data_IF_044429616648
#
_entry.id   IF_044429616648
#
_cell.length_a   1.000
_cell.length_b   1.000
_cell.length_c   1.000
_cell.angle_alpha   90.00
_cell.angle_beta   90.00
_cell.angle_gamma   90.00
#
_symmetry.space_group_name_H-M   'P 1'
#
loop_
_entity.id
_entity.type
_entity.pdbx_description
1 polymer ?
#
# COMPACT_ATOMS: atom_id res chain seq x y z
N UNK A 1 -29.25 -3.33 38.79
CA UNK A 1 -29.14 -4.46 37.55
C UNK A 1 -30.02 -4.37 36.33
N UNK A 2 -28.87 -4.37 35.36
CA UNK A 2 -29.55 -4.00 33.51
C UNK A 2 -29.78 -2.52 34.09
N UNK A 3 -28.36 -1.62 33.29
CA UNK A 3 -28.37 -1.36 31.80
C UNK A 3 -27.33 -0.92 31.05
N UNK A 4 -26.76 -1.87 30.39
CA UNK A 4 -25.45 -1.91 29.39
C UNK A 4 -26.20 -2.86 28.35
N UNK A 5 -26.80 -1.97 27.37
CA UNK A 5 -26.80 -1.99 25.44
C UNK A 5 -27.17 -0.94 25.09
N UNK A 6 -26.40 -0.27 23.80
CA UNK A 6 -25.60 -0.83 22.49
C UNK A 6 -24.85 0.40 22.31
N UNK A 7 -23.30 0.07 22.35
CA UNK A 7 -22.57 0.39 21.09
C UNK A 7 -22.53 -0.23 20.49
N UNK A 8 -23.05 -1.17 19.77
CA UNK A 8 -22.83 -1.61 18.39
C UNK A 8 -23.63 -1.33 17.27
N UNK A 9 -24.59 -0.13 17.38
CA UNK A 9 -25.66 0.25 16.14
C UNK A 9 -24.67 1.38 15.70
N UNK A 10 -23.72 2.13 15.62
CA UNK A 10 -22.98 3.34 15.27
C UNK A 10 -22.33 2.89 14.27
N UNK A 11 -21.15 2.50 14.47
CA UNK A 11 -20.53 1.77 13.04
C UNK A 11 -20.79 1.18 11.98
N UNK A 12 -22.41 0.62 12.19
CA UNK A 12 -23.18 -0.22 10.99
C UNK A 12 -23.88 1.15 10.00
N UNK A 13 -24.53 1.93 10.77
CA UNK A 13 -25.04 2.72 10.53
C UNK A 13 -23.91 4.06 9.33
N UNK A 14 -23.03 4.27 10.10
CA UNK A 14 -22.07 5.10 9.47
C UNK A 14 -21.68 4.40 8.18
N UNK A 15 -21.04 3.24 8.12
CA UNK A 15 -20.87 2.48 6.93
C UNK A 15 -21.99 2.16 6.19
N UNK A 16 -23.33 2.24 6.57
CA UNK A 16 -24.14 2.27 5.41
C UNK A 16 -24.42 3.47 4.51
N UNK A 17 -23.98 4.62 5.50
CA UNK A 17 -23.96 6.12 4.83
C UNK A 17 -22.96 6.05 3.47
N UNK A 18 -21.72 6.02 4.58
CA UNK A 18 -20.79 5.69 2.95
C UNK A 18 -21.74 4.92 2.03
N UNK A 19 -21.62 3.96 2.03
CA UNK A 19 -22.50 2.66 1.42
C UNK A 19 -23.00 3.26 0.20
N UNK A 20 -24.10 3.66 0.75
CA UNK A 20 -25.29 4.23 0.13
C UNK A 20 -24.79 6.14 -0.77
N UNK A 21 -23.85 6.57 -0.34
CA UNK A 21 -22.41 7.47 -0.81
C UNK A 21 -22.14 6.93 -1.90
N UNK A 22 -21.31 5.56 -1.90
CA UNK A 22 -20.88 5.28 -2.94
C UNK A 22 -21.81 5.23 -4.28
N UNK A 23 -22.67 4.33 -3.78
CA UNK A 23 -23.93 3.26 -4.60
C UNK A 23 -24.59 4.73 -5.73
N UNK A 24 -25.00 6.17 -4.96
CA UNK A 24 -25.45 7.38 -5.85
C UNK A 24 -24.42 7.69 -6.95
N UNK A 25 -22.91 7.30 -6.40
CA UNK A 25 -21.49 8.21 -7.43
C UNK A 25 -21.52 7.05 -8.56
N UNK A 26 -21.67 5.60 -8.33
CA UNK A 26 -20.77 5.09 -9.15
C UNK A 26 -21.52 5.28 -10.84
N UNK A 27 -23.27 5.12 -10.90
CA UNK A 27 -23.42 5.45 -11.98
C UNK A 27 -22.95 6.88 -12.64
N UNK A 28 -22.67 7.79 -12.25
CA UNK A 28 -22.04 8.96 -12.44
C UNK A 28 -20.39 8.82 -13.08
N UNK A 29 -19.85 7.71 -12.22
CA UNK A 29 -18.35 7.41 -12.32
C UNK A 29 -18.17 6.74 -13.64
N UNK A 30 -19.64 5.62 -13.59
CA UNK A 30 -19.19 4.77 -14.96
C UNK A 30 -19.32 5.48 -16.11
N UNK A 31 -20.01 6.66 -16.48
CA UNK A 31 -21.05 7.21 -17.43
C UNK A 31 -19.38 8.43 -17.79
N UNK A 32 -18.84 8.72 -16.53
CA UNK A 32 -17.73 9.53 -17.07
C UNK A 32 -16.02 8.42 -17.55
N UNK A 33 -16.53 7.40 -16.60
CA UNK A 33 -14.91 6.66 -17.60
C UNK A 33 -15.08 5.87 -18.56
N UNK A 34 -16.54 5.60 -18.99
CA UNK A 34 -16.77 5.14 -20.23
C UNK A 34 -16.79 6.05 -21.32
N UNK A 35 -17.00 7.18 -21.13
CA UNK A 35 -16.53 8.28 -22.49
C UNK A 35 -14.84 8.80 -22.49
N UNK A 36 -14.53 8.59 -21.18
CA UNK A 36 -13.00 9.11 -21.14
C UNK A 36 -12.12 7.49 -21.74
N UNK A 37 -12.12 6.61 -21.46
CA UNK A 37 -11.82 5.25 -22.23
C UNK A 37 -12.59 4.03 -22.42
N UNK A 38 -13.37 3.83 -23.17
CA UNK A 38 -14.26 2.70 -23.41
C UNK A 38 -13.47 1.20 -23.38
N UNK A 39 -13.86 0.54 -22.75
CA UNK A 39 -13.07 -0.59 -22.51
C UNK A 39 -12.29 -0.89 -21.31
N UNK A 40 -11.81 0.02 -20.52
CA UNK A 40 -11.21 -0.34 -19.68
C UNK A 40 -11.87 0.65 -18.11
N UNK A 41 -13.13 0.47 -17.67
CA UNK A 41 -13.93 1.04 -16.92
C UNK A 41 -13.69 0.85 -15.81
N UNK A 42 -13.45 -0.86 -15.38
CA UNK A 42 -13.58 -1.25 -14.31
C UNK A 42 -11.66 -1.58 -13.74
N UNK A 43 -10.33 -1.35 -14.55
CA UNK A 43 -9.54 -0.98 -14.64
C UNK A 43 -9.90 0.32 -13.47
N UNK A 44 -9.88 1.55 -14.34
CA UNK A 44 -9.94 2.89 -14.02
C UNK A 44 -10.92 3.02 -12.60
N UNK A 45 -11.96 2.39 -12.67
CA UNK A 45 -12.93 2.72 -11.19
C UNK A 45 -11.77 1.95 -9.80
N UNK A 46 -11.46 0.62 -10.18
CA UNK A 46 -10.09 0.41 -9.21
C UNK A 46 -9.29 1.20 -8.88
N UNK A 47 -8.27 2.05 -9.75
CA UNK A 47 -7.37 2.62 -9.42
C UNK A 47 -7.88 3.62 -9.17
N UNK A 48 -9.03 4.75 -9.21
CA UNK A 48 -9.49 5.35 -8.40
C UNK A 48 -10.14 5.52 -7.42
N UNK A 49 -10.40 4.27 -6.81
CA UNK A 49 -10.66 3.87 -5.63
C UNK A 49 -9.57 3.63 -4.53
N UNK A 50 -8.65 2.53 -4.93
CA UNK A 50 -7.16 1.87 -4.57
C UNK A 50 -6.31 3.00 -4.47
N UNK A 51 -6.21 4.28 -5.05
CA UNK A 51 -5.29 5.30 -5.01
C UNK A 51 -5.35 6.29 -3.93
N UNK A 52 -6.05 6.66 -2.96
CA UNK A 52 -7.27 7.25 -1.75
C UNK A 52 -6.68 6.15 -1.07
N UNK A 53 -7.33 5.14 -1.12
CA UNK A 53 -7.17 4.37 -0.10
C UNK A 53 -6.36 3.72 0.75
N UNK A 54 -5.02 3.40 -0.56
CA UNK A 54 -3.59 2.90 -0.16
C UNK A 54 -2.54 4.38 0.41
N UNK A 55 -3.19 5.35 0.23
CA UNK A 55 -2.40 6.39 0.20
C UNK A 55 -3.04 6.89 1.71
N UNK A 56 -3.96 6.92 2.38
CA UNK A 56 -4.32 7.05 3.31
C UNK A 56 -3.95 6.31 4.47
N UNK A 57 -4.21 5.03 4.16
CA UNK A 57 -3.37 3.66 5.24
C UNK A 57 -1.83 3.90 5.40
N UNK A 58 -1.36 4.21 4.61
CA UNK A 58 0.08 4.87 4.21
C UNK A 58 0.69 5.99 5.08
N UNK A 59 -0.53 7.05 5.31
CA UNK A 59 0.11 8.36 5.79
C UNK A 59 -0.57 7.66 7.38
N UNK A 60 -1.40 7.31 7.77
CA UNK A 60 -1.30 6.61 8.86
C UNK A 60 -0.46 6.05 10.12
N UNK A 61 0.42 5.37 8.67
CA UNK A 61 1.28 4.61 9.13
C UNK A 61 2.52 5.24 9.40
N UNK A 62 2.88 5.98 9.15
CA UNK A 62 4.17 6.88 9.00
C UNK A 62 4.93 6.49 7.55
N UNK A 63 4.43 6.22 6.85
CA UNK A 63 4.57 4.91 5.66
C UNK A 63 5.58 3.71 5.57
N UNK A 64 4.76 3.15 7.07
CA UNK A 64 5.60 2.01 7.05
C UNK A 64 4.95 0.79 6.49
N UNK A 65 5.27 0.13 5.51
CA UNK A 65 4.38 -0.49 4.87
C UNK A 65 4.09 -1.69 5.27
N UNK A 66 5.08 -2.19 6.04
CA UNK A 66 4.79 -3.37 6.93
C UNK A 66 3.35 -3.37 7.82
N UNK A 67 3.12 -2.76 8.40
CA UNK A 67 2.13 -1.98 8.94
C UNK A 67 0.81 -1.85 8.18
N UNK A 68 1.04 -0.62 7.25
CA UNK A 68 -0.21 -0.34 6.20
C UNK A 68 -0.66 -1.85 5.36
N UNK A 69 0.20 -2.87 5.38
CA UNK A 69 0.20 -3.75 4.87
C UNK A 69 -1.05 -4.68 5.39
N UNK A 70 -0.57 -5.18 6.89
CA UNK A 70 -1.21 -5.52 8.27
C UNK A 70 -2.72 -5.18 8.28
N UNK A 71 -3.03 -3.74 8.25
CA UNK A 71 -4.27 -2.98 8.34
C UNK A 71 -4.94 -2.93 7.24
N UNK A 72 -4.75 -3.16 6.19
CA UNK A 72 -5.46 -3.51 4.88
C UNK A 72 -5.64 -4.83 4.33
N UNK A 73 -4.98 -6.24 5.45
CA UNK A 73 -5.37 -7.25 4.90
C UNK A 73 -4.09 -7.82 3.91
N UNK A 74 -3.46 -7.30 3.48
CA UNK A 74 -2.95 -7.49 1.88
C UNK A 74 -1.48 -7.77 2.44
N UNK A 75 -0.83 -8.76 1.44
CA UNK A 75 0.42 -8.79 1.11
C UNK A 75 0.83 -7.40 1.00
N UNK A 76 2.76 -7.07 2.04
CA UNK A 76 3.46 -6.35 1.74
C UNK A 76 3.92 -6.22 0.18
N UNK A 77 3.89 -7.56 -0.61
CA UNK A 77 4.73 -7.52 -1.74
C UNK A 77 3.41 -6.86 -2.58
N UNK A 78 2.26 -7.33 -2.55
CA UNK A 78 1.00 -6.93 -3.16
C UNK A 78 1.03 -5.27 -3.02
N UNK A 79 1.28 -4.72 -1.64
CA UNK A 79 0.53 -3.44 -1.39
C UNK A 79 2.04 -2.62 -2.01
N UNK A 80 3.20 -2.89 -2.33
CA UNK A 80 4.46 -2.70 -2.77
C UNK A 80 4.35 -2.79 -4.48
N UNK A 81 3.42 -3.77 -5.08
CA UNK A 81 2.99 -3.76 -6.35
C UNK A 81 1.92 -2.51 -6.56
N UNK A 82 1.22 -2.83 -6.35
CA UNK A 82 -0.06 -1.60 -6.22
C UNK A 82 0.41 -0.39 -5.80
N UNK A 83 0.96 0.09 -5.24
CA UNK A 83 1.74 1.52 -4.82
C UNK A 83 2.48 1.66 -6.40
N UNK A 84 3.20 0.71 -6.80
CA UNK A 84 3.94 1.52 -7.83
C UNK A 84 3.28 1.55 -9.03
N UNK A 85 2.40 0.88 -9.11
CA UNK A 85 1.03 0.72 -10.57
C UNK A 85 0.35 2.03 -10.49
N UNK A 86 0.26 2.77 -9.09
CA UNK A 86 -1.25 3.70 -8.84
C UNK A 86 0.51 4.92 -9.47
N UNK A 87 1.53 4.90 -9.17
CA UNK A 87 2.26 5.65 -8.72
C UNK A 87 2.59 6.78 -7.45
N UNK A 88 2.57 5.94 -6.08
CA UNK A 88 1.46 6.27 -4.91
C UNK A 88 3.47 6.34 -4.83
N UNK A 89 3.36 7.40 -3.83
CA UNK A 89 5.10 7.75 -3.13
C UNK A 89 5.39 6.98 -1.90
N UNK A 90 6.46 5.89 -1.41
CA UNK A 90 6.91 5.28 -1.18
C UNK A 90 8.15 6.25 -0.70
N UNK A 91 8.04 5.75 0.77
CA UNK A 91 9.47 5.86 1.70
C UNK A 91 10.25 5.43 0.71
N UNK A 92 11.72 5.53 0.63
CA UNK A 92 12.75 4.67 -0.55
C UNK A 92 13.07 3.78 1.26
N UNK A 93 13.19 2.39 0.90
CA UNK A 93 13.81 1.40 1.28
C UNK A 93 14.91 1.59 1.15
N UNK A 94 15.99 2.15 2.17
CA UNK A 94 17.19 2.19 1.94
C UNK A 94 18.05 0.84 1.41
N UNK A 95 18.58 1.46 -0.01
CA UNK A 95 19.27 0.11 -0.66
C UNK A 95 20.40 -0.45 -0.12
N UNK A 96 19.88 -1.95 0.50
CA UNK A 96 20.85 -2.79 0.09
C UNK A 96 21.58 -3.28 -0.81
N UNK A 97 22.33 -2.46 -1.21
CA UNK A 97 22.28 -2.77 -3.14
C UNK A 97 23.60 -2.03 -3.29
N UNK A 98 25.13 -2.08 -2.47
CA UNK A 98 25.97 -1.75 -2.45
C UNK A 98 26.90 -2.47 -1.68
N UNK A 99 26.77 -3.48 -0.90
CA UNK A 99 27.55 -4.99 -0.19
C UNK A 99 27.72 -5.86 -1.18
N UNK A 100 28.38 -6.15 -2.39
CA UNK A 100 28.88 -7.33 -2.58
C UNK A 100 30.15 -6.38 -3.37
N UNK A 101 31.17 -6.29 -2.26
CA UNK A 101 32.62 -5.87 -2.96
C UNK A 101 33.14 -7.33 -3.30
N UNK A 102 34.50 -7.36 -4.14
CA UNK A 102 34.87 -8.71 -5.08
C UNK A 102 35.80 -9.34 -3.50
N UNK A 103 35.44 -10.17 -3.60
CA UNK A 103 36.16 -11.42 -2.58
C UNK A 103 36.83 -11.42 -3.11
N UNK A 104 38.01 -11.79 -2.86
CA UNK A 104 39.66 -12.45 -2.95
C UNK A 104 40.39 -12.66 -4.27
N UNK A 105 41.23 -11.50 -4.47
CA UNK A 105 42.56 -12.56 -4.50
C UNK A 105 43.43 -12.11 -3.54
N UNK A 106 44.15 -13.51 -3.32
CA UNK A 106 45.45 -13.43 -2.53
C UNK A 106 46.77 -12.35 -2.97
N UNK A 107 47.51 -12.37 -2.18
CA UNK A 107 49.01 -12.28 -2.93
C UNK A 107 49.93 -12.56 -1.35
N UNK A 108 50.98 -13.27 -1.37
CA UNK A 108 51.48 -14.20 -0.02
C UNK A 108 52.40 -13.38 1.19
N UNK A 109 51.79 -13.39 2.05
CA UNK A 109 52.90 -13.02 3.28
C UNK A 109 54.00 -13.62 3.37
N UNK A 110 54.88 -13.13 3.19
CA UNK A 110 56.27 -14.23 3.23
C UNK A 110 57.26 -12.58 3.09
N UNK A 111 57.78 -12.26 4.30
CA UNK A 111 58.41 -11.85 4.61
C UNK A 111 58.16 -11.46 6.23
N UNK A 112 59.60 -11.93 6.71
CA UNK A 112 60.68 -11.61 7.66
C UNK A 112 59.86 -11.52 9.24
N UNK A 113 60.24 -12.27 10.19
CA UNK A 113 61.43 -11.53 11.09
C UNK A 113 62.32 -12.35 12.20
N UNK A 114 63.43 -12.20 12.37
CA UNK A 114 64.45 -12.75 12.99
C UNK A 114 64.42 -13.40 14.70
N UNK A 115 64.52 -14.41 14.73
CA UNK A 115 65.11 -15.13 15.99
C UNK A 115 65.84 -16.73 15.73
#
# INVERSE_FOLDING_TARGET
MADSADGRGDGTSELQTVARALSDTVPLLVERLSKARPGHIYRQALELLERPLLGHVLAMTGGNQLRAARLLGLNRNTLRKRCRELHIALPREPRRAAEKGPSASLAPSAARSPY
#
